data_IF_371470357037
#
_entry.id   IF_371470357037
#
_cell.length_a   1.000
_cell.length_b   1.000
_cell.length_c   1.000
_cell.angle_alpha   90.00
_cell.angle_beta   90.00
_cell.angle_gamma   90.00
#
_symmetry.space_group_name_H-M   'P 1'
#
loop_
_entity.id
_entity.type
_entity.pdbx_description
1 polymer ?
#
# COMPACT_ATOMS: atom_id res chain seq x y z
N UNK A 1 82.79 4.89 19.67
CA UNK A 1 80.69 5.09 18.68
C UNK A 1 79.95 4.15 18.94
N UNK A 2 79.54 3.77 19.98
CA UNK A 2 78.23 3.09 20.40
C UNK A 2 77.06 3.59 21.43
N UNK A 3 77.45 4.70 21.95
CA UNK A 3 76.60 5.49 22.64
C UNK A 3 75.62 6.26 22.26
N UNK A 4 75.80 6.70 21.15
CA UNK A 4 74.89 7.50 20.17
C UNK A 4 73.37 6.49 19.68
N UNK A 5 73.67 5.62 19.17
CA UNK A 5 72.99 4.52 18.78
C UNK A 5 71.66 3.99 19.24
N UNK A 6 72.07 3.64 20.85
CA UNK A 6 71.24 3.13 21.45
C UNK A 6 70.17 3.86 22.10
N UNK A 7 70.20 5.19 22.10
CA UNK A 7 69.27 6.28 22.07
C UNK A 7 68.38 7.03 20.96
N UNK A 8 68.91 6.77 20.20
CA UNK A 8 68.46 6.90 18.46
C UNK A 8 67.38 5.93 18.31
N UNK A 9 67.96 4.99 18.65
CA UNK A 9 67.12 3.33 17.87
C UNK A 9 66.13 3.54 18.85
N UNK A 10 65.64 3.98 20.45
CA UNK A 10 64.69 3.96 21.03
C UNK A 10 63.54 5.06 21.05
N UNK A 11 64.10 6.34 20.40
CA UNK A 11 63.60 7.21 19.89
C UNK A 11 62.43 6.72 18.17
N UNK A 12 63.25 5.71 17.43
CA UNK A 12 62.75 5.26 16.28
C UNK A 12 61.66 4.28 16.99
N UNK A 13 62.20 3.29 17.34
CA UNK A 13 60.70 2.75 18.33
C UNK A 13 59.72 2.97 18.60
N UNK A 14 59.61 4.45 19.39
CA UNK A 14 58.53 5.00 20.30
C UNK A 14 57.86 5.43 19.10
N UNK A 15 58.32 6.47 18.16
CA UNK A 15 57.88 6.93 16.54
C UNK A 15 57.29 6.71 16.04
N UNK A 16 57.90 5.11 15.78
CA UNK A 16 56.86 4.12 15.21
C UNK A 16 55.89 3.27 15.84
N UNK A 17 55.98 3.19 17.26
CA UNK A 17 54.13 2.93 17.99
C UNK A 17 53.65 3.84 18.14
N UNK A 18 54.26 5.18 18.07
CA UNK A 18 53.22 6.09 18.01
C UNK A 18 51.98 6.45 17.00
N UNK A 19 53.16 5.74 15.80
CA UNK A 19 52.35 6.48 14.05
C UNK A 19 51.65 5.00 14.06
N UNK A 20 51.94 3.78 14.72
CA UNK A 20 50.64 2.98 14.19
C UNK A 20 50.03 2.63 15.52
N UNK A 21 49.66 3.54 16.46
CA UNK A 21 48.62 3.88 17.51
C UNK A 21 47.54 4.40 16.87
N UNK A 22 48.36 5.85 16.19
CA UNK A 22 47.07 6.47 15.34
C UNK A 22 46.64 6.32 13.96
N UNK A 23 47.34 5.09 13.43
CA UNK A 23 46.56 4.71 12.28
C UNK A 23 45.32 3.61 12.61
N UNK A 24 45.82 3.15 13.81
CA UNK A 24 44.79 2.37 14.36
C UNK A 24 43.08 3.12 14.70
N UNK A 25 43.58 4.15 15.67
CA UNK A 25 42.48 4.87 15.85
C UNK A 25 41.74 5.83 14.72
N UNK A 26 42.18 5.90 13.91
CA UNK A 26 41.73 6.43 12.37
C UNK A 26 41.08 5.22 11.13
N UNK A 27 41.91 4.25 11.54
CA UNK A 27 41.23 2.47 11.01
C UNK A 27 39.51 2.41 11.02
N UNK A 28 39.43 2.18 12.65
CA UNK A 28 38.26 2.10 13.25
C UNK A 28 37.21 3.02 13.35
N UNK A 29 36.95 3.24 11.70
CA UNK A 29 35.52 3.53 12.09
C UNK A 29 34.88 2.61 11.79
N UNK A 30 33.67 2.30 12.71
CA UNK A 30 32.97 1.52 13.21
C UNK A 30 31.81 2.19 11.90
N UNK A 31 31.62 1.83 10.65
CA UNK A 31 30.73 2.70 10.00
C UNK A 31 29.20 1.83 10.29
N UNK A 32 29.02 2.11 11.20
CA UNK A 32 27.26 1.56 11.29
C UNK A 32 26.70 2.44 10.12
N UNK A 33 26.46 1.96 9.28
CA UNK A 33 25.46 2.79 7.88
C UNK A 33 23.78 1.99 8.70
N UNK A 34 23.59 3.31 9.22
CA UNK A 34 22.06 2.88 9.24
C UNK A 34 21.07 3.10 7.53
N UNK A 35 20.93 1.96 7.06
CA UNK A 35 20.67 1.96 5.93
C UNK A 35 18.91 2.40 5.85
N UNK A 36 19.08 3.83 6.47
CA UNK A 36 17.26 4.22 5.90
C UNK A 36 16.81 4.18 4.57
N UNK A 37 16.29 2.63 4.38
CA UNK A 37 15.36 2.53 3.65
C UNK A 37 13.88 3.64 3.62
N UNK A 38 13.59 4.35 2.33
CA UNK A 38 11.97 4.67 2.57
C UNK A 38 11.20 3.69 2.40
N UNK A 39 10.45 3.01 3.01
CA UNK A 39 9.45 2.37 2.76
C UNK A 39 8.48 2.97 1.61
N UNK A 40 8.21 2.27 0.73
CA UNK A 40 7.17 2.90 -0.04
C UNK A 40 6.03 1.82 -0.37
N UNK A 41 4.74 2.31 -0.51
CA UNK A 41 3.55 1.85 -1.09
C UNK A 41 2.89 1.77 -2.31
N UNK A 42 3.07 0.75 -2.90
CA UNK A 42 2.58 -0.14 -3.71
C UNK A 42 1.74 -1.33 -3.71
N UNK A 43 0.13 -1.04 -4.30
CA UNK A 43 -0.37 -1.70 -4.42
C UNK A 43 -0.93 -2.21 -5.43
N UNK A 44 -1.48 -3.74 -6.13
CA UNK A 44 -2.04 -3.96 -6.71
C UNK A 44 -3.46 -4.78 -6.88
N UNK A 45 -3.94 -4.23 -7.99
CA UNK A 45 -5.52 -4.61 -8.07
C UNK A 45 -5.89 -6.04 -8.72
N UNK A 46 -6.24 -7.42 -8.03
CA UNK A 46 -6.42 -8.35 -8.41
C UNK A 46 -8.02 -8.85 -8.77
N UNK A 47 -8.14 -9.22 -9.85
CA UNK A 47 -9.68 -9.55 -10.23
C UNK A 47 -9.88 -10.80 -10.40
N UNK A 48 -11.06 -11.75 -9.88
CA UNK A 48 -10.97 -13.21 -10.07
C UNK A 48 -12.41 -13.25 -10.88
N UNK A 49 -12.13 -13.76 -11.84
CA UNK A 49 -13.16 -14.08 -13.03
C UNK A 49 -13.25 -15.49 -13.63
N UNK A 50 -14.83 -16.00 -14.02
CA UNK A 50 -14.56 -17.50 -14.28
C UNK A 50 -14.45 -16.95 -16.32
N UNK A 51 -13.31 -17.91 -16.69
CA UNK A 51 -13.58 -18.22 -18.30
C UNK A 51 -14.26 -19.05 -18.89
N UNK A 52 -14.87 -18.75 -19.90
CA UNK A 52 -15.38 -17.80 -20.42
C UNK A 52 -16.13 -16.43 -19.41
N UNK A 53 -15.73 -15.21 -19.58
CA UNK A 53 -16.16 -14.29 -19.26
C UNK A 53 -17.76 -14.52 -19.62
N UNK A 54 -18.69 -14.42 -18.80
CA UNK A 54 -19.97 -14.12 -19.12
C UNK A 54 -20.55 -12.89 -19.49
N UNK A 55 -21.57 -12.81 -20.78
CA UNK A 55 -22.16 -12.02 -21.30
C UNK A 55 -23.23 -11.70 -20.39
N UNK A 56 -23.82 -10.39 -19.89
CA UNK A 56 -24.74 -9.75 -19.41
C UNK A 56 -25.76 -9.96 -20.18
N UNK A 57 -26.67 -11.07 -20.52
CA UNK A 57 -27.44 -11.24 -21.55
C UNK A 57 -28.94 -12.31 -20.92
N UNK A 58 -28.84 -12.51 -19.61
CA UNK A 58 -29.72 -13.23 -19.12
C UNK A 58 -30.61 -12.31 -18.01
N UNK A 59 -31.78 -12.57 -17.79
CA UNK A 59 -32.47 -11.84 -16.63
C UNK A 59 -32.38 -12.36 -15.37
N UNK A 60 -31.71 -10.78 -14.76
CA UNK A 60 -30.53 -10.85 -13.58
C UNK A 60 -29.80 -11.78 -13.02
N UNK A 61 -28.84 -12.01 -14.29
CA UNK A 61 -27.46 -12.82 -14.08
C UNK A 61 -26.79 -12.12 -12.48
N UNK A 62 -26.42 -12.88 -11.95
CA UNK A 62 -24.95 -12.70 -11.24
C UNK A 62 -23.87 -13.02 -11.57
N UNK A 63 -23.04 -12.23 -11.81
CA UNK A 63 -21.58 -12.66 -12.55
C UNK A 63 -20.64 -12.66 -10.69
N UNK A 64 -19.66 -13.80 -11.04
CA UNK A 64 -18.68 -13.88 -9.41
C UNK A 64 -17.65 -13.17 -10.58
N UNK A 65 -17.31 -12.22 -10.10
CA UNK A 65 -16.14 -11.18 -9.53
C UNK A 65 -15.69 -10.74 -8.42
N UNK A 66 -14.71 -11.12 -7.90
CA UNK A 66 -13.61 -10.86 -6.43
C UNK A 66 -12.98 -9.93 -6.62
N UNK A 67 -12.90 -8.86 -5.99
CA UNK A 67 -11.80 -7.67 -6.02
C UNK A 67 -11.42 -7.68 -4.80
N UNK A 68 -9.91 -7.56 -4.83
CA UNK A 68 -8.81 -7.79 -3.48
C UNK A 68 -7.81 -6.53 -3.83
N UNK A 69 -7.12 -5.89 -3.13
CA UNK A 69 -6.02 -5.25 -3.36
C UNK A 69 -4.75 -5.90 -2.34
N UNK A 70 -3.44 -6.10 -3.11
CA UNK A 70 -2.76 -6.56 -2.03
C UNK A 70 -1.63 -5.65 -2.16
N UNK A 71 -0.93 -5.56 -1.20
CA UNK A 71 0.65 -5.10 -0.76
C UNK A 71 1.68 -5.75 -1.27
N UNK A 72 1.98 -5.63 -3.07
CA UNK A 72 2.77 -6.37 -3.50
C UNK A 72 3.55 -5.50 -4.35
N UNK A 73 4.93 -5.66 -4.55
CA UNK A 73 5.81 -4.74 -5.35
C UNK A 73 6.23 -6.06 -6.46
N UNK A 74 5.84 -6.29 -7.35
CA UNK A 74 6.47 -7.43 -8.71
C UNK A 74 7.98 -7.52 -9.11
N UNK A 75 8.55 -6.04 -8.05
CA UNK A 75 10.27 -5.91 -8.32
C UNK A 75 10.80 -6.02 -7.09
N UNK A 76 10.49 -5.86 -6.12
CA UNK A 76 11.58 -5.79 -4.74
C UNK A 76 10.58 -5.92 -3.51
N UNK A 77 11.62 -6.94 -2.53
CA UNK A 77 10.76 -7.72 -1.84
C UNK A 77 11.62 -6.41 -0.60
N UNK A 78 11.27 -6.55 0.56
CA UNK A 78 11.66 -6.23 1.99
C UNK A 78 11.74 -4.63 1.94
N UNK A 79 10.53 -3.92 1.09
CA UNK A 79 10.68 -2.67 1.02
C UNK A 79 9.41 -2.32 1.38
N UNK A 80 8.48 -2.76 0.82
CA UNK A 80 6.90 -2.12 1.51
C UNK A 80 6.47 -1.73 2.66
N UNK A 81 6.14 -0.79 3.31
CA UNK A 81 5.77 -0.42 4.28
C UNK A 81 4.51 -1.02 4.23
N UNK A 82 4.08 -0.68 5.35
CA UNK A 82 2.29 -1.88 6.05
C UNK A 82 1.29 -0.13 5.56
N UNK A 83 0.02 -0.14 4.66
CA UNK A 83 -0.18 0.34 4.30
C UNK A 83 -2.46 0.47 4.81
N UNK A 84 -2.94 1.59 4.56
CA UNK A 84 -4.33 1.18 4.65
C UNK A 84 -4.78 1.37 3.07
N UNK A 85 -6.06 1.18 2.80
CA UNK A 85 -6.53 1.50 1.09
C UNK A 85 -7.62 1.09 1.13
N UNK A 86 -8.19 2.11 0.11
CA UNK A 86 -9.69 2.46 -0.40
C UNK A 86 -9.54 2.27 -1.86
N UNK A 87 -11.02 1.70 -1.89
CA UNK A 87 -10.86 1.81 -3.23
C UNK A 87 -12.28 2.35 -4.03
N UNK A 88 -13.03 2.88 -4.85
CA UNK A 88 -13.86 3.21 -5.37
C UNK A 88 -14.22 2.85 -6.82
N UNK A 89 -15.72 2.16 -7.12
CA UNK A 89 -16.07 1.63 -8.80
C UNK A 89 -16.53 2.67 -9.42
N UNK A 90 -16.42 2.55 -10.28
CA UNK A 90 -16.79 3.59 -11.70
C UNK A 90 -17.78 2.32 -12.57
N UNK A 91 -18.27 2.72 -13.38
CA UNK A 91 -19.01 1.96 -14.71
C UNK A 91 -19.14 2.77 -15.86
N UNK A 92 -18.82 1.87 -16.91
CA UNK A 92 -18.46 2.47 -18.42
C UNK A 92 -19.74 3.35 -19.25
N UNK A 93 -20.99 2.42 -18.22
CA UNK A 93 -22.16 3.72 -18.49
C UNK A 93 -23.04 3.79 -17.29
N UNK A 94 -23.15 4.87 -16.50
CA UNK A 94 -23.67 5.26 -15.47
C UNK A 94 -25.32 4.63 -15.65
N UNK A 95 -26.02 4.99 -16.41
CA UNK A 95 -27.59 4.50 -16.97
C UNK A 95 -27.30 3.06 -16.74
N UNK A 96 -26.55 1.51 -16.91
CA UNK A 96 -26.82 0.75 -16.86
C UNK A 96 -26.00 0.78 -14.98
N UNK A 97 -24.89 1.13 -14.64
CA UNK A 97 -24.56 1.02 -13.31
C UNK A 97 -25.91 1.42 -12.32
N UNK A 98 -26.48 2.48 -12.67
CA UNK A 98 -27.94 2.19 -11.43
C UNK A 98 -28.50 0.94 -11.29
N UNK A 99 -28.47 -0.13 -12.21
CA UNK A 99 -28.93 -1.25 -12.13
C UNK A 99 -28.10 -2.23 -11.23
N UNK A 100 -26.46 -2.00 -11.00
CA UNK A 100 -25.67 -2.61 -10.61
C UNK A 100 -25.83 -2.81 -9.29
N UNK A 101 -25.94 -3.87 -9.14
CA UNK A 101 -25.71 -4.43 -6.78
C UNK A 101 -24.88 -5.23 -7.02
N UNK A 102 -23.77 -4.90 -5.85
CA UNK A 102 -22.60 -6.01 -5.50
C UNK A 102 -23.19 -7.40 -4.86
N UNK A 103 -22.58 -8.08 -5.14
CA UNK A 103 -23.12 -9.80 -4.10
C UNK A 103 -21.88 -9.73 -3.58
N UNK A 104 -22.44 -10.44 -2.06
CA UNK A 104 -21.50 -11.18 -1.07
C UNK A 104 -20.63 -9.47 -0.82
N UNK A 105 -20.88 -8.34 -0.68
CA UNK A 105 -20.84 -6.90 0.28
C UNK A 105 -19.66 -7.26 1.57
N UNK A 106 -18.63 -7.26 1.65
CA UNK A 106 -17.75 -7.35 3.17
C UNK A 106 -18.00 -6.25 4.02
N UNK A 107 -19.11 -6.38 3.85
CA UNK A 107 -19.29 -4.83 5.38
C UNK A 107 -18.44 -4.75 6.43
N UNK A 108 -18.34 -6.26 6.89
CA UNK A 108 -17.46 -6.19 7.92
C UNK A 108 -16.12 -5.91 7.67
N UNK A 109 -15.05 -6.01 6.56
CA UNK A 109 -14.22 -5.53 6.91
C UNK A 109 -13.93 -4.03 5.46
N UNK A 110 -14.67 -4.31 5.28
CA UNK A 110 -14.63 -2.78 4.20
C UNK A 110 -15.92 -1.81 4.40
N UNK A 111 -15.72 -0.57 4.70
CA UNK A 111 -16.75 0.64 5.07
C UNK A 111 -16.79 1.52 3.87
N UNK A 112 -18.17 1.82 3.42
CA UNK A 112 -18.37 2.31 2.44
C UNK A 112 -18.69 4.02 3.29
N UNK A 113 -18.30 5.18 2.45
CA UNK A 113 -18.27 6.51 2.89
C UNK A 113 -19.04 6.78 1.43
N UNK A 114 -20.65 7.38 1.47
CA UNK A 114 -21.22 7.91 0.27
C UNK A 114 -20.66 9.46 -0.23
N UNK A 115 -19.99 10.03 0.91
CA UNK A 115 -19.46 11.46 0.90
C UNK A 115 -18.06 11.59 -0.29
N UNK A 116 -16.70 10.37 -0.32
CA UNK A 116 -16.06 10.49 -1.38
C UNK A 116 -16.30 9.42 -2.48
N UNK A 117 -17.18 8.41 -2.17
CA UNK A 117 -17.38 7.07 -3.26
C UNK A 117 -16.67 6.09 -2.74
N UNK A 118 -15.97 6.20 -1.74
CA UNK A 118 -15.09 4.85 -1.40
C UNK A 118 -15.33 3.76 -0.61
N UNK A 119 -14.83 2.64 -0.51
CA UNK A 119 -14.70 1.56 0.16
C UNK A 119 -13.47 1.60 0.96
N UNK A 120 -13.52 2.05 1.95
CA UNK A 120 -12.06 1.84 3.39
C UNK A 120 -11.78 0.47 3.96
N UNK A 121 -10.82 -0.08 3.47
CA UNK A 121 -10.79 -1.51 4.24
C UNK A 121 -10.30 -1.20 6.09
N UNK A 122 -10.38 -1.70 6.57
CA UNK A 122 -10.41 -1.21 7.87
C UNK A 122 -8.97 -1.93 8.57
N UNK A 123 -8.40 -3.15 7.72
CA UNK A 123 -7.17 -2.99 9.03
C UNK A 123 -6.00 -2.90 7.90
N UNK A 124 -5.19 -3.12 8.65
CA UNK A 124 -3.56 -3.20 7.81
C UNK A 124 -3.15 -3.96 7.00
N UNK A 125 -2.21 -3.71 5.83
CA UNK A 125 -1.77 -4.61 4.80
C UNK A 125 -0.63 -4.44 5.09
N UNK A 126 0.54 -5.67 5.37
CA UNK A 126 1.33 -5.84 5.79
C UNK A 126 1.78 -6.18 3.77
N UNK A 127 3.11 -5.71 4.42
CA UNK A 127 4.10 -6.61 2.87
C UNK A 127 3.36 -8.24 2.86
N UNK A 128 3.02 -8.57 1.18
CA UNK A 128 2.98 -10.27 0.65
C UNK A 128 1.59 -10.38 1.05
N UNK A 129 0.92 -9.39 1.70
CA UNK A 129 -0.96 -9.14 2.59
C UNK A 129 -2.04 -9.37 1.63
N UNK A 130 -3.00 -9.76 1.15
CA UNK A 130 -4.21 -9.11 0.77
C UNK A 130 -5.17 -8.74 2.05
N UNK A 131 -6.39 -7.94 1.27
CA UNK A 131 -7.76 -7.63 1.49
C UNK A 131 -8.31 -8.57 1.63
N UNK A 132 -9.35 -8.85 2.37
CA UNK A 132 -10.76 -9.26 2.20
C UNK A 132 -11.18 -8.99 0.96
N UNK A 133 -11.65 -9.78 0.28
CA UNK A 133 -12.73 -9.14 -0.90
C UNK A 133 -13.95 -8.27 -0.60
N UNK A 134 -13.55 -7.05 -1.77
CA UNK A 134 -15.13 -6.27 -1.51
C UNK A 134 -16.31 -6.95 -1.72
N UNK A 135 -16.21 -7.58 -2.83
CA UNK A 135 -17.48 -8.19 -3.04
C UNK A 135 -17.08 -9.78 -3.61
N UNK A 136 -18.09 -10.80 -3.88
CA UNK A 136 -17.80 -11.80 -4.29
C UNK A 136 -18.39 -11.77 -5.87
N UNK A 137 -19.58 -10.97 -6.03
CA UNK A 137 -20.05 -10.37 -7.74
C UNK A 137 -20.37 -9.26 -7.29
N UNK A 138 -21.29 -9.63 -8.60
CA UNK A 138 -22.00 -8.14 -9.34
C UNK A 138 -23.35 -8.96 -9.84
N UNK A 139 -24.59 -8.30 -9.67
CA UNK A 139 -26.05 -8.62 -10.16
C UNK A 139 -26.56 -7.05 -11.16
N UNK A 140 -26.60 -7.33 -12.26
CA UNK A 140 -26.89 -6.15 -13.28
C UNK A 140 -28.97 -6.23 -13.02
N UNK A 141 -29.32 -5.17 -12.39
CA UNK A 141 -31.19 -5.69 -12.56
C UNK A 141 -31.81 -4.68 -13.94
N UNK A 142 -32.53 -5.62 -14.48
CA UNK A 142 -32.55 -5.38 -16.22
C UNK A 142 -34.05 -4.34 -15.74
N UNK A 143 -34.61 -4.52 -14.40
CA UNK A 143 -35.74 -3.28 -14.46
C UNK A 143 -35.60 -2.29 -14.20
N UNK A 144 -34.13 -1.82 -13.85
CA UNK A 144 -33.83 -0.82 -13.72
C UNK A 144 -32.97 0.62 -14.86
N UNK A 145 -32.96 -0.92 -16.26
CA UNK A 145 -32.33 -0.05 -17.41
C UNK A 145 -33.25 -0.24 -18.20
N UNK A 146 -32.96 0.69 -18.79
CA UNK A 146 -33.53 1.77 -20.07
C UNK A 146 -33.60 0.29 -21.14
N UNK A 147 -34.62 0.61 -21.83
CA UNK A 147 -34.52 -1.08 -23.34
C UNK A 147 -33.80 -0.42 -24.18
N UNK A 148 -33.13 0.99 -24.66
CA UNK A 148 -32.19 1.39 -25.35
C UNK A 148 -31.05 1.08 -25.06
N UNK A 149 -31.10 0.71 -23.74
CA UNK A 149 -29.23 0.01 -23.60
C UNK A 149 -29.40 -1.34 -23.45
N UNK A 150 -30.01 -2.02 -23.61
CA UNK A 150 -30.08 -3.49 -23.66
C UNK A 150 -28.70 -4.32 -24.03
N UNK A 151 -28.54 -3.94 -25.45
CA UNK A 151 -27.51 -3.99 -26.23
C UNK A 151 -26.38 -3.30 -25.70
N UNK A 152 -26.31 -2.70 -25.45
CA UNK A 152 -24.94 -2.21 -24.86
C UNK A 152 -24.09 -3.11 -23.28
N UNK A 153 -25.24 -3.27 -22.65
CA UNK A 153 -24.80 -4.31 -21.84
C UNK A 153 -24.13 -5.08 -21.54
N UNK A 154 -23.75 -5.59 -22.97
CA UNK A 154 -22.52 -6.87 -23.25
C UNK A 154 -21.40 -6.31 -23.20
N UNK A 155 -21.34 -5.09 -23.52
CA UNK A 155 -20.16 -3.83 -23.34
C UNK A 155 -19.74 -3.57 -22.29
N UNK A 156 -20.43 -3.71 -21.09
CA UNK A 156 -20.65 -3.47 -19.75
C UNK A 156 -19.54 -3.50 -18.84
N UNK A 157 -18.53 -2.48 -18.40
CA UNK A 157 -17.30 -2.58 -17.83
C UNK A 157 -17.76 -1.99 -16.28
N UNK A 158 -16.59 -2.63 -14.99
CA UNK A 158 -16.91 -2.15 -13.87
C UNK A 158 -15.61 -1.67 -13.38
N UNK A 159 -14.90 -0.59 -13.39
CA UNK A 159 -13.82 -0.16 -13.20
C UNK A 159 -13.47 -0.21 -11.87
N UNK A 160 -12.10 -0.29 -11.13
CA UNK A 160 -11.80 -0.35 -9.55
C UNK A 160 -10.23 0.77 -9.63
N UNK A 161 -10.55 1.85 -9.07
CA UNK A 161 -9.76 2.64 -9.27
C UNK A 161 -9.11 2.35 -7.82
N UNK A 162 -7.90 2.20 -7.34
CA UNK A 162 -7.40 2.48 -5.74
C UNK A 162 -6.58 3.15 -5.21
N UNK A 163 -6.25 4.18 -4.23
CA UNK A 163 -5.03 3.85 -3.38
C UNK A 163 -5.19 3.47 -1.89
N UNK A 164 -3.84 3.84 -1.76
CA UNK A 164 -3.32 3.12 -0.47
C UNK A 164 -2.12 4.83 0.17
N UNK A 165 -2.56 4.71 1.35
CA UNK A 165 -1.57 5.51 2.69
C UNK A 165 -0.96 4.88 3.50
N UNK A 166 0.46 5.00 4.31
CA UNK A 166 1.16 4.47 4.80
C UNK A 166 0.40 4.17 5.79
N UNK A 167 0.58 2.79 6.60
CA UNK A 167 -0.37 2.63 8.02
C UNK A 167 1.10 3.40 9.34
N UNK A 168 2.34 3.64 9.43
CA UNK A 168 3.39 3.93 10.17
C UNK A 168 2.68 5.11 10.72
N UNK A 169 3.07 5.24 12.33
CA UNK A 169 2.41 6.44 13.04
C UNK A 169 0.59 6.57 13.43
N UNK A 170 -0.14 5.46 12.53
CA UNK A 170 -1.42 5.35 12.96
C UNK A 170 -2.03 3.78 13.63
N UNK A 171 -2.96 4.54 14.43
CA UNK A 171 -3.45 3.25 14.72
C UNK A 171 -4.62 2.61 14.07
N UNK A 172 -5.70 3.16 13.20
CA UNK A 172 -6.18 3.24 12.41
C UNK A 172 -6.69 3.67 11.10
N UNK A 173 -7.13 2.99 10.28
CA UNK A 173 -7.56 4.20 8.70
C UNK A 173 -8.11 4.95 8.76
N UNK A 174 -9.07 5.10 9.57
CA UNK A 174 -9.92 6.71 9.56
C UNK A 174 -8.66 7.72 9.97
N UNK A 175 -7.76 7.66 11.12
CA UNK A 175 -6.63 8.65 11.18
C UNK A 175 -5.69 8.87 10.33
N UNK A 176 -5.39 7.99 9.61
CA UNK A 176 -4.35 7.27 8.29
C UNK A 176 -4.64 8.44 7.33
N UNK A 177 -5.90 8.15 6.86
CA UNK A 177 -6.35 8.76 5.44
C UNK A 177 -6.95 10.39 6.23
N UNK A 178 -7.67 10.54 7.22
CA UNK A 178 -7.75 12.18 8.19
C UNK A 178 -6.37 12.89 7.59
N UNK A 179 -5.25 12.44 8.33
CA UNK A 179 -3.61 12.76 8.02
C UNK A 179 -3.47 13.21 6.19
N UNK A 180 -3.57 11.87 5.92
CA UNK A 180 -3.83 12.53 4.52
C UNK A 180 -4.23 13.38 3.88
N UNK A 181 -5.47 13.62 4.16
CA UNK A 181 -6.46 14.53 3.39
C UNK A 181 -6.31 16.37 4.60
N UNK A 182 -6.25 15.98 5.09
CA UNK A 182 -5.71 17.16 5.53
C UNK A 182 -4.63 17.45 7.10
N UNK A 183 -3.07 17.18 6.71
CA UNK A 183 -2.21 16.99 7.76
C UNK A 183 -1.67 17.76 8.90
N UNK A 184 -2.10 19.63 8.40
CA UNK A 184 -2.11 20.01 8.92
C UNK A 184 -2.49 20.63 10.34
N UNK A 185 -4.29 20.25 10.35
CA UNK A 185 -5.26 19.65 11.55
C UNK A 185 -4.61 18.53 12.05
N UNK A 186 -4.77 17.65 11.33
CA UNK A 186 -4.50 16.18 12.37
C UNK A 186 -3.33 16.25 13.72
N UNK A 187 -1.77 17.28 12.81
CA UNK A 187 -0.87 17.18 13.05
C UNK A 187 -0.89 18.46 14.92
N UNK A 188 -2.00 19.12 14.36
CA UNK A 188 -2.53 19.92 15.25
C UNK A 188 -3.66 19.25 17.22
N UNK A 189 -3.97 18.50 16.59
CA UNK A 189 -4.85 17.67 17.20
C UNK A 189 -3.92 16.26 18.14
N UNK A 190 -2.94 15.74 17.07
CA UNK A 190 -1.80 15.40 17.77
C UNK A 190 -0.78 15.53 18.88
N UNK A 191 -0.70 17.16 18.92
CA UNK A 191 0.16 17.97 19.67
C UNK A 191 -0.79 17.80 21.25
N UNK A 192 -2.12 18.57 20.45
CA UNK A 192 -2.91 18.98 21.92
C UNK A 192 -3.59 17.74 22.83
N UNK A 193 -3.00 16.69 22.61
CA UNK A 193 -3.63 15.29 23.29
C UNK A 193 -1.84 14.38 23.84
N UNK A 194 -1.26 15.06 23.89
CA UNK A 194 0.01 14.31 24.74
C UNK A 194 0.48 15.53 25.57
#
# INVERSE_FOLDING_TARGET
MNKLKRPFFLLLITGLLCATGTAAYFSDFEKKINSAAVGYVTTEIEEDFPDPTPTPMENGPSYRKEIRIGNFSGSVKGFQADCYVRMSLSYSNDDIGRGVKLTGLDTANWVYNSQDGYYYYRKKISEGEKTAPLCTGFQIDPQKIDDTYRDSIKDFEINVYEEAVQAEGFSDYESAWRYFSDPVSAQAERRGNA
#
